data_IF_172706447789
#
_entry.id   IF_172706447789
#
_cell.length_a   1.000
_cell.length_b   1.000
_cell.length_c   1.000
_cell.angle_alpha   90.00
_cell.angle_beta   90.00
_cell.angle_gamma   90.00
#
_symmetry.space_group_name_H-M   'P 1'
#
loop_
_entity.id
_entity.type
_entity.pdbx_description
1 polymer ?
#
# COMPACT_ATOMS: atom_id res chain seq x y z
N UNK A 1 -34.29 -7.36 8.37
CA UNK A 1 -33.40 -6.39 9.00
C UNK A 1 -31.84 -6.73 9.41
N UNK A 2 -31.13 -7.21 8.88
CA UNK A 2 -30.08 -8.51 8.83
C UNK A 2 -29.44 -7.24 9.33
N UNK A 3 -28.71 -7.13 10.35
CA UNK A 3 -27.37 -6.40 10.70
C UNK A 3 -26.61 -7.25 10.50
N UNK A 4 -25.87 -6.78 9.98
CA UNK A 4 -24.35 -6.88 9.21
C UNK A 4 -23.57 -6.34 10.32
N UNK A 5 -22.95 -7.59 11.15
CA UNK A 5 -22.08 -7.50 12.12
C UNK A 5 -20.35 -7.38 10.98
N UNK A 6 -20.24 -6.04 10.62
CA UNK A 6 -19.22 -5.99 10.29
C UNK A 6 -17.97 -6.38 11.51
N UNK A 7 -17.63 -7.60 11.25
CA UNK A 7 -16.64 -8.18 12.32
C UNK A 7 -14.94 -7.49 11.48
N UNK A 8 -14.93 -6.12 12.15
CA UNK A 8 -13.01 -5.25 12.17
C UNK A 8 -12.65 -6.28 12.66
N UNK A 9 -11.81 -7.62 11.98
CA UNK A 9 -10.87 -8.17 12.64
C UNK A 9 -9.86 -6.97 13.00
N UNK A 10 -9.75 -6.74 14.17
CA UNK A 10 -9.03 -5.42 15.39
C UNK A 10 -7.74 -6.06 15.17
N UNK A 11 -6.95 -5.63 13.83
CA UNK A 11 -5.39 -5.75 13.68
C UNK A 11 -5.06 -4.95 15.02
N UNK A 12 -3.94 -5.21 15.23
CA UNK A 12 -3.20 -4.37 16.41
C UNK A 12 -2.51 -3.08 16.13
N UNK A 13 -2.37 -2.52 15.07
CA UNK A 13 -2.30 -1.24 14.24
C UNK A 13 -3.74 -0.34 14.16
N UNK A 14 -4.83 -1.34 14.40
CA UNK A 14 -6.10 -0.48 13.95
C UNK A 14 -6.28 0.14 15.21
N UNK A 15 -5.96 -0.63 16.27
CA UNK A 15 -6.19 0.02 17.89
C UNK A 15 -5.38 0.80 18.16
N UNK A 16 -3.96 0.56 17.79
CA UNK A 16 -3.04 1.81 17.97
C UNK A 16 -3.40 3.47 17.31
N UNK A 17 -3.89 2.89 16.09
CA UNK A 17 -4.72 4.33 15.50
C UNK A 17 -5.68 4.46 15.98
N UNK A 18 -6.70 3.97 16.67
CA UNK A 18 -7.96 4.68 17.32
C UNK A 18 -7.44 5.16 18.75
N UNK A 19 -6.51 4.87 19.17
CA UNK A 19 -6.10 5.36 20.63
C UNK A 19 -5.49 6.60 20.37
N UNK A 20 -4.69 6.97 19.00
CA UNK A 20 -4.00 7.48 18.79
C UNK A 20 -5.11 8.78 18.54
N UNK A 21 -5.95 8.40 17.41
CA UNK A 21 -7.64 9.58 16.97
C UNK A 21 -7.77 10.37 18.32
N UNK A 22 -8.09 9.25 19.13
CA UNK A 22 -9.16 9.69 20.20
C UNK A 22 -8.04 11.03 21.41
N UNK A 23 -6.65 10.87 21.00
CA UNK A 23 -6.34 12.51 21.92
C UNK A 23 -5.71 13.27 20.68
N UNK A 24 -6.32 13.13 19.52
CA UNK A 24 -6.26 13.94 18.42
C UNK A 24 -6.89 15.21 18.38
N UNK A 25 -6.73 16.75 17.80
CA UNK A 25 -7.61 17.75 17.89
C UNK A 25 -8.67 17.74 16.70
N UNK A 26 -9.31 18.00 17.01
CA UNK A 26 -10.30 17.94 15.46
C UNK A 26 -9.99 17.94 14.08
N UNK A 27 -8.62 19.57 13.58
CA UNK A 27 -8.58 19.36 12.69
C UNK A 27 -7.56 17.75 12.48
N UNK A 28 -7.00 17.37 12.75
CA UNK A 28 -6.60 16.03 12.53
C UNK A 28 -8.06 15.23 11.86
N UNK A 29 -9.08 14.99 13.04
CA UNK A 29 -10.55 14.25 12.63
C UNK A 29 -10.66 14.70 11.40
N UNK A 30 -10.73 16.39 10.93
CA UNK A 30 -11.55 16.66 9.92
C UNK A 30 -10.91 16.20 8.63
N UNK A 31 -9.47 16.29 8.81
CA UNK A 31 -8.44 16.07 7.49
C UNK A 31 -8.29 14.42 7.02
N UNK A 32 -8.59 13.73 7.99
CA UNK A 32 -8.72 12.70 7.91
C UNK A 32 -10.27 12.21 7.05
N UNK A 33 -11.21 12.93 7.95
CA UNK A 33 -12.67 12.54 7.30
C UNK A 33 -12.97 13.04 5.49
N UNK A 34 -12.13 13.90 5.50
CA UNK A 34 -11.80 14.64 4.29
C UNK A 34 -11.37 13.58 3.28
N UNK A 35 -10.31 12.87 3.98
CA UNK A 35 -9.22 12.38 3.01
C UNK A 35 -10.24 11.54 2.57
N UNK A 36 -10.67 10.09 3.98
CA UNK A 36 -11.51 8.91 3.68
C UNK A 36 -12.83 9.89 2.52
N UNK A 37 -13.73 10.48 3.09
CA UNK A 37 -14.57 10.88 2.28
C UNK A 37 -14.48 10.82 0.32
N UNK A 38 -13.24 11.86 0.22
CA UNK A 38 -12.89 11.65 -1.21
C UNK A 38 -12.47 10.35 -1.94
N UNK A 39 -11.44 9.71 -1.12
CA UNK A 39 -11.51 7.84 -1.75
C UNK A 39 -12.23 6.85 -1.47
N UNK A 40 -13.66 6.78 -0.88
CA UNK A 40 -14.56 6.39 -0.57
C UNK A 40 -15.32 6.55 -1.66
N UNK A 41 -15.84 8.04 -2.13
CA UNK A 41 -16.88 8.29 -2.45
C UNK A 41 -18.45 7.34 -2.88
N UNK A 42 -18.92 7.19 -1.34
CA UNK A 42 -20.14 6.43 -0.79
C UNK A 42 -19.56 5.37 -0.87
N UNK A 43 -18.73 4.61 -1.24
CA UNK A 43 -18.34 3.04 -0.85
C UNK A 43 -18.31 2.77 0.96
N UNK A 44 -18.27 1.83 1.19
CA UNK A 44 -18.13 1.56 2.40
C UNK A 44 -16.76 1.07 2.47
N UNK A 45 -16.19 1.81 3.77
CA UNK A 45 -14.83 1.61 3.78
C UNK A 45 -14.41 0.39 4.02
N UNK A 46 -13.02 -0.08 3.80
CA UNK A 46 -12.21 -1.15 4.29
C UNK A 46 -11.22 -0.51 4.92
N UNK A 47 -10.32 -1.58 5.86
CA UNK A 47 -9.84 -1.67 6.68
C UNK A 47 -8.45 -2.50 6.42
N UNK A 48 -6.89 -2.61 6.26
CA UNK A 48 -6.67 -3.54 6.12
C UNK A 48 -4.91 -3.34 6.39
N UNK A 49 -4.09 -4.23 6.98
CA UNK A 49 -3.00 -4.20 7.09
C UNK A 49 -2.00 -4.81 6.18
N UNK A 50 -0.57 -4.07 5.91
CA UNK A 50 0.30 -5.19 5.10
C UNK A 50 1.40 -4.61 5.82
N UNK A 51 1.66 -6.09 5.58
CA UNK A 51 3.40 -6.25 6.19
C UNK A 51 4.28 -6.38 4.90
N UNK A 52 5.49 -5.51 5.27
CA UNK A 52 6.73 -5.77 4.14
C UNK A 52 7.47 -7.04 4.63
N UNK A 53 6.99 -8.05 4.48
CA UNK A 53 8.36 -9.24 4.92
C UNK A 53 8.87 -9.90 3.68
N UNK A 54 9.45 -10.52 3.97
CA UNK A 54 9.98 -11.63 2.97
C UNK A 54 9.25 -12.44 2.33
N UNK A 55 8.06 -13.06 2.83
CA UNK A 55 7.19 -13.62 1.61
C UNK A 55 6.38 -13.03 1.09
N UNK A 56 5.94 -11.54 1.69
CA UNK A 56 4.92 -10.75 1.10
C UNK A 56 5.42 -9.83 0.18
N UNK A 57 6.55 -9.70 -0.38
CA UNK A 57 7.09 -8.17 -0.56
C UNK A 57 8.08 -8.64 -1.28
N UNK A 58 7.90 -9.52 -2.12
CA UNK A 58 9.37 -10.35 -3.51
C UNK A 58 9.27 -9.16 -3.89
N UNK A 59 8.17 -8.02 -5.08
CA UNK A 59 8.49 -7.00 -5.52
C UNK A 59 9.46 -5.95 -4.93
N UNK A 60 9.05 -5.59 -3.63
CA UNK A 60 10.44 -4.80 -2.83
C UNK A 60 11.51 -5.24 -2.83
N UNK A 61 12.14 -6.59 -2.61
CA UNK A 61 13.19 -7.00 -2.65
C UNK A 61 13.76 -6.98 -3.73
N UNK A 62 13.23 -6.81 -4.81
CA UNK A 62 13.58 -7.32 -5.90
C UNK A 62 14.03 -5.96 -6.68
N UNK A 63 13.01 -4.72 -6.10
CA UNK A 63 13.53 -3.29 -6.29
C UNK A 63 14.75 -2.62 -5.28
N UNK A 64 14.97 -3.43 -4.44
CA UNK A 64 16.33 -3.26 -3.34
C UNK A 64 17.81 -4.12 -3.98
N UNK A 65 17.40 -5.05 -4.37
CA UNK A 65 18.51 -5.71 -5.13
C UNK A 65 18.87 -4.56 -6.34
N UNK A 66 18.09 -3.90 -6.94
CA UNK A 66 18.27 -3.47 -8.15
C UNK A 66 18.70 -1.74 -8.05
N UNK A 67 19.02 -1.40 -7.00
CA UNK A 67 19.18 -0.11 -6.16
C UNK A 67 17.64 0.73 -6.51
N UNK A 68 16.67 0.75 -6.71
CA UNK A 68 15.70 1.26 -6.73
C UNK A 68 15.03 1.50 -5.23
N UNK A 69 14.79 2.89 -4.97
CA UNK A 69 13.60 2.94 -4.03
C UNK A 69 12.37 3.32 -4.26
N UNK A 70 11.99 2.42 -3.35
CA UNK A 70 10.13 2.22 -3.31
C UNK A 70 9.67 3.35 -2.21
N UNK A 71 8.56 4.04 -2.69
CA UNK A 71 8.02 4.87 -1.75
C UNK A 71 6.38 4.62 -2.11
N UNK A 72 5.74 4.72 -0.71
CA UNK A 72 4.39 4.89 -0.27
C UNK A 72 3.70 4.90 -1.76
N UNK A 73 3.90 6.01 -1.99
CA UNK A 73 3.36 6.85 -3.03
C UNK A 73 2.92 5.44 -4.43
N UNK A 74 4.27 4.72 -4.52
CA UNK A 74 4.65 3.64 -5.67
C UNK A 74 3.43 2.40 -5.17
N UNK A 75 3.57 2.25 -3.92
CA UNK A 75 2.45 1.08 -3.49
C UNK A 75 0.96 1.28 -3.78
N UNK A 76 0.61 2.92 -3.70
CA UNK A 76 -0.62 3.11 -3.84
C UNK A 76 -1.37 3.58 -5.32
N UNK A 77 -0.22 3.06 -5.90
CA UNK A 77 -0.67 3.24 -7.90
C UNK A 77 -1.24 1.59 -8.10
N UNK A 78 -2.30 1.94 -9.33
CA UNK A 78 -2.72 1.00 -10.10
C UNK A 78 -1.25 0.29 -11.03
N UNK A 79 -1.35 -1.25 -10.62
CA UNK A 79 -0.30 -1.37 -11.58
C UNK A 79 -0.93 -1.83 -12.80
N UNK A 80 -2.21 -1.82 -13.26
CA UNK A 80 -2.48 -2.60 -14.31
C UNK A 80 -2.97 -1.67 -15.04
N UNK A 81 -3.31 -0.52 -14.60
CA UNK A 81 -3.50 0.78 -15.58
C UNK A 81 -1.84 1.00 -16.37
N UNK A 82 -1.99 1.76 -17.36
CA UNK A 82 -0.60 2.25 -17.56
C UNK A 82 -0.51 3.51 -17.38
N UNK A 83 -1.33 4.21 -17.04
CA UNK A 83 -1.01 5.87 -16.11
C UNK A 83 -0.69 5.85 -14.86
N UNK A 84 -0.67 4.67 -14.04
CA UNK A 84 -0.41 4.49 -12.92
C UNK A 84 -1.44 4.88 -11.84
N UNK A 85 -2.48 4.73 -12.45
CA UNK A 85 -3.64 5.48 -11.27
C UNK A 85 -3.40 5.48 -9.70
N UNK A 86 -4.18 6.37 -9.09
CA UNK A 86 -3.99 6.03 -7.92
C UNK A 86 -4.69 5.43 -7.08
N UNK A 87 -4.57 4.25 -6.37
CA UNK A 87 -5.78 3.59 -5.73
C UNK A 87 -7.04 4.30 -4.95
N UNK A 88 -7.86 3.80 -4.72
CA UNK A 88 -8.92 4.23 -3.60
C UNK A 88 -8.56 4.42 -2.62
N UNK A 89 -7.27 4.64 -1.91
CA UNK A 89 -7.15 4.47 -0.43
C UNK A 89 -5.90 5.64 0.07
N UNK A 90 -6.27 5.38 1.78
CA UNK A 90 -5.49 6.24 2.21
C UNK A 90 -4.39 5.24 3.10
N UNK A 91 -3.03 5.51 3.54
CA UNK A 91 -2.24 5.23 4.31
C UNK A 91 -2.76 5.91 5.97
N UNK A 92 -2.86 5.10 6.93
CA UNK A 92 -3.46 5.83 8.29
C UNK A 92 -2.29 5.98 9.24
N UNK A 93 -1.65 4.47 8.94
CA UNK A 93 -0.29 4.87 9.84
C UNK A 93 1.19 3.66 9.41
N UNK A 94 2.11 3.94 9.80
CA UNK A 94 3.33 3.38 9.30
C UNK A 94 4.03 2.61 10.47
N UNK A 95 4.30 1.41 10.83
CA UNK A 95 5.28 1.68 11.93
C UNK A 95 6.21 0.18 11.17
N UNK A 96 7.59 1.35 11.97
CA UNK A 96 8.91 0.74 11.65
C UNK A 96 9.65 0.58 13.09
N UNK A 97 9.93 -0.74 12.83
CA UNK A 97 10.59 -1.29 14.33
C UNK A 97 9.13 -0.85 15.80
N UNK A 98 9.83 0.26 16.71
CA UNK A 98 9.09 0.83 17.28
C UNK A 98 8.82 2.35 17.05
N UNK A 99 9.11 2.77 16.12
CA UNK A 99 8.45 3.97 15.60
C UNK A 99 7.59 4.01 14.37
N UNK A 100 6.12 4.66 15.16
CA UNK A 100 4.93 4.83 14.13
C UNK A 100 4.55 6.01 14.16
N UNK A 101 4.53 6.56 12.45
CA UNK A 101 4.12 7.58 11.86
C UNK A 101 2.53 7.18 11.52
N UNK A 102 1.51 8.10 11.90
CA UNK A 102 0.54 8.41 11.47
C UNK A 102 -0.13 9.42 10.17
N UNK A 103 -0.59 8.89 9.41
CA UNK A 103 -0.78 9.60 8.16
C UNK A 103 0.32 9.97 7.55
N UNK A 104 1.13 8.65 7.27
CA UNK A 104 2.63 9.28 6.66
C UNK A 104 2.51 10.04 5.09
N UNK A 105 3.81 10.67 5.16
CA UNK A 105 4.11 11.28 3.51
C UNK A 105 4.26 9.81 3.02
N UNK A 106 3.21 10.60 1.59
CA UNK A 106 3.29 9.37 0.30
C UNK A 106 4.56 9.22 -0.27
N UNK A 107 5.87 9.98 0.12
CA UNK A 107 7.00 9.81 -0.42
C UNK A 107 7.91 9.01 0.84
N UNK A 108 7.74 8.71 1.77
CA UNK A 108 7.97 7.78 2.69
C UNK A 108 8.88 6.57 1.53
N UNK A 109 10.33 6.47 2.06
CA UNK A 109 10.61 5.38 1.99
C UNK A 109 10.24 3.88 2.31
N UNK A 110 9.53 3.10 1.56
CA UNK A 110 9.50 1.39 2.07
C UNK A 110 10.78 0.82 2.43
N UNK A 111 10.44 -0.02 3.59
CA UNK A 111 11.69 -0.97 4.08
C UNK A 111 10.75 -2.28 4.27
N UNK A 112 11.90 -3.37 4.24
CA UNK A 112 11.39 -4.35 4.84
C UNK A 112 11.08 -4.72 6.13
N UNK A 113 10.19 -5.10 6.36
CA UNK A 113 9.71 -4.95 7.97
C UNK A 113 8.57 -4.18 8.62
N UNK A 114 8.52 -3.11 7.63
CA UNK A 114 7.41 -2.04 7.75
C UNK A 114 5.97 -2.70 8.08
N UNK A 115 4.81 -2.22 8.78
CA UNK A 115 4.10 -2.49 8.80
C UNK A 115 2.67 -1.42 8.52
N UNK A 116 2.19 -1.28 7.69
CA UNK A 116 1.02 -0.03 6.83
C UNK A 116 -0.22 -0.30 7.58
N UNK A 117 -0.65 0.38 7.85
CA UNK A 117 -2.45 0.49 7.94
C UNK A 117 -3.03 1.72 7.07
N UNK A 118 -4.20 0.72 6.44
CA UNK A 118 -4.71 1.38 5.72
C UNK A 118 -6.41 1.68 5.33
N UNK A 119 -6.92 2.36 4.48
CA UNK A 119 -7.90 2.34 4.68
C UNK A 119 -8.54 3.09 3.07
N UNK A 120 -9.86 1.96 2.41
CA UNK A 120 -10.25 2.40 1.10
C UNK A 120 -11.29 1.83 1.16
N UNK A 121 -11.03 1.73 -0.55
CA UNK A 121 -12.28 0.43 -1.10
C UNK A 121 -11.50 -0.64 -1.28
N UNK A 122 -12.40 -2.02 -0.92
CA UNK A 122 -11.57 -3.52 -0.73
C UNK A 122 -10.55 -3.62 -2.29
N UNK A 123 -11.24 -3.04 -3.33
CA UNK A 123 -10.22 -3.52 -4.75
C UNK A 123 -8.70 -2.97 -4.99
N UNK A 124 -8.42 -1.62 -3.43
CA UNK A 124 -7.55 -1.41 -3.37
C UNK A 124 -6.39 -2.40 -2.61
N UNK A 125 -6.76 -2.86 -2.07
CA UNK A 125 -5.92 -4.08 -1.18
C UNK A 125 -5.67 -5.10 -2.15
N UNK A 126 -6.33 -5.95 -2.93
CA UNK A 126 -6.00 -6.67 -4.27
C UNK A 126 -4.86 -5.67 -5.10
N UNK A 127 -5.19 -4.86 -5.39
CA UNK A 127 -4.20 -4.09 -6.22
C UNK A 127 -2.66 -4.34 -5.67
N UNK A 128 -2.91 -3.87 -4.43
CA UNK A 128 -1.02 -3.56 -3.20
C UNK A 128 -0.85 -5.01 -4.03
N UNK A 129 -1.94 -5.91 -2.99
CA UNK A 129 -1.19 -7.59 -2.96
C UNK A 129 -0.47 -7.67 -4.44
N UNK A 130 -1.10 -7.38 -5.38
CA UNK A 130 -0.79 -8.13 -6.54
C UNK A 130 0.59 -7.49 -6.70
N UNK A 131 1.05 -6.12 -6.40
CA UNK A 131 2.30 -5.01 -6.88
C UNK A 131 3.20 -5.57 -5.92
N UNK A 132 2.94 -5.82 -4.97
CA UNK A 132 3.76 -6.40 -3.89
C UNK A 132 4.56 -7.53 -4.17
N UNK A 133 3.88 -8.75 -4.51
CA UNK A 133 3.72 -10.18 -5.39
C UNK A 133 4.37 -10.31 -6.82
N UNK A 134 3.89 -9.37 -7.50
CA UNK A 134 4.71 -9.63 -8.81
C UNK A 134 6.32 -8.68 -8.89
N UNK A 135 6.99 -9.48 -9.12
CA UNK A 135 8.57 -8.85 -8.88
C UNK A 135 9.44 -7.83 -9.15
N UNK A 136 8.68 -7.57 -10.61
CA UNK A 136 9.17 -6.34 -11.73
C UNK A 136 8.08 -5.40 -11.62
N UNK A 137 7.06 -5.26 -10.48
CA UNK A 137 6.16 -3.88 -10.21
C UNK A 137 6.16 -3.34 -9.93
N UNK A 138 6.27 -2.77 -8.63
CA UNK A 138 6.99 -1.64 -7.81
C UNK A 138 8.49 -1.13 -8.66
N UNK A 139 9.36 -1.39 -9.27
CA UNK A 139 10.18 -0.78 -9.86
C UNK A 139 9.65 -0.75 -11.32
N UNK A 140 8.90 -0.97 -11.92
CA UNK A 140 8.15 -0.25 -12.85
C UNK A 140 7.29 0.74 -12.68
N UNK A 141 6.56 0.75 -11.53
CA UNK A 141 5.96 2.14 -11.33
C UNK A 141 6.88 3.24 -10.54
N UNK A 142 8.20 2.74 -9.95
CA UNK A 142 9.14 3.65 -9.33
C UNK A 142 9.70 4.97 -10.50
N UNK A 143 9.87 3.39 -11.64
CA UNK A 143 10.62 4.24 -12.97
C UNK A 143 10.51 4.30 -13.74
N UNK A 144 8.86 4.33 -14.01
CA UNK A 144 8.19 4.32 -15.06
C UNK A 144 8.41 3.30 -16.60
N UNK A 145 9.12 2.57 -16.09
CA UNK A 145 9.78 1.42 -17.06
C UNK A 145 8.76 0.14 -17.19
N UNK A 146 8.25 -0.06 -18.40
CA UNK A 146 7.11 -0.99 -18.41
C UNK A 146 8.16 -2.52 -18.44
N UNK A 147 8.78 -3.03 -17.06
CA UNK A 147 9.46 -4.36 -17.11
C UNK A 147 8.61 -5.43 -17.78
N UNK A 148 9.00 -6.50 -18.25
CA UNK A 148 8.15 -7.84 -18.97
C UNK A 148 7.61 -8.28 -18.01
N UNK A 149 6.00 -8.98 -17.24
CA UNK A 149 5.51 -9.57 -16.19
C UNK A 149 5.27 -10.84 -16.65
N UNK A 150 5.82 -11.68 -15.70
CA UNK A 150 6.18 -13.13 -15.66
C UNK A 150 6.66 -14.19 -15.84
N UNK A 151 7.32 -15.10 -15.28
CA UNK A 151 8.79 -16.04 -15.31
C UNK A 151 9.71 -15.97 -17.05
N UNK A 152 8.07 -15.97 -17.84
CA UNK A 152 8.82 -16.59 -19.37
C UNK A 152 9.32 -15.28 -19.76
N UNK A 153 8.21 -13.97 -19.92
CA UNK A 153 8.97 -13.24 -20.62
C UNK A 153 10.28 -12.29 -19.64
N UNK A 154 10.65 -12.86 -18.86
CA UNK A 154 11.81 -12.48 -17.63
C UNK A 154 12.81 -13.21 -18.62
N UNK A 155 12.26 -14.56 -19.25
CA UNK A 155 13.70 -15.20 -19.55
C UNK A 155 14.16 -14.50 -21.18
N UNK A 156 12.59 -14.10 -21.90
CA UNK A 156 13.09 -13.59 -22.77
C UNK A 156 13.77 -12.19 -22.97
N UNK A 157 13.50 -11.74 -21.98
CA UNK A 157 14.21 -10.14 -22.17
C UNK A 157 15.82 -10.52 -21.98
N UNK A 158 16.17 -11.30 -21.17
CA UNK A 158 17.22 -11.80 -20.90
C UNK A 158 18.30 -12.38 -21.66
N UNK A 159 17.72 -13.00 -23.21
CA UNK A 159 18.27 -13.33 -24.52
C UNK A 159 17.91 -11.78 -25.34
N UNK A 160 17.14 -11.33 -25.13
CA UNK A 160 17.71 -10.07 -25.87
C UNK A 160 18.36 -9.21 -25.75
N UNK A 161 19.12 -9.07 -24.33
CA UNK A 161 20.24 -7.82 -23.66
C UNK A 161 21.57 -8.67 -23.81
N UNK A 162 21.55 -9.73 -24.23
CA UNK A 162 23.16 -10.15 -24.81
C UNK A 162 23.38 -10.60 -26.46
#
# INVERSE_FOLDING_TARGET
>A
VARRILTVATTPLLKVFLEHLVHQDERFAKTLERRLGAVLDGYSPGIWTIELDGQNAESLHAATREGTRIRLEHLMQNARTQEAEPLPCICLMLERSSLRQFMPDEREELMEGDRLLFAGRGAARQEMLFSLTEPTTLVSLATGRHLPRGAIMRRLARKRAR
#
